data_IF_849728979800
#
_entry.id   IF_849728979800
#
_cell.length_a   1.000
_cell.length_b   1.000
_cell.length_c   1.000
_cell.angle_alpha   90.00
_cell.angle_beta   90.00
_cell.angle_gamma   90.00
#
_symmetry.space_group_name_H-M   'P 1'
#
loop_
_entity.id
_entity.type
_entity.pdbx_description
1 polymer ?
#
# COMPACT_ATOMS: atom_id res chain seq x y z
N UNK A 1 7.35 -26.55 -18.88
CA UNK A 1 6.51 -27.02 -17.77
C UNK A 1 5.24 -26.15 -16.84
N UNK A 2 4.61 -26.32 -16.49
CA UNK A 2 3.38 -25.96 -15.83
C UNK A 2 3.27 -26.75 -14.90
N UNK A 3 3.65 -26.24 -13.39
CA UNK A 3 3.88 -27.20 -12.44
C UNK A 3 2.20 -26.69 -11.30
N UNK A 4 1.16 -26.08 -12.02
CA UNK A 4 -0.12 -24.94 -11.55
C UNK A 4 0.80 -24.75 -9.64
N UNK A 5 -0.04 -25.20 -8.65
CA UNK A 5 -0.53 -24.83 -7.42
C UNK A 5 0.78 -25.92 -6.71
N UNK A 6 1.07 -26.72 -6.99
CA UNK A 6 1.62 -28.34 -6.33
C UNK A 6 2.66 -27.89 -5.39
N UNK A 7 3.53 -27.17 -5.83
CA UNK A 7 4.78 -27.01 -4.86
C UNK A 7 5.01 -25.49 -3.99
N UNK A 8 3.88 -24.69 -4.21
CA UNK A 8 3.29 -23.81 -3.89
C UNK A 8 2.13 -23.77 -2.81
N UNK A 9 2.57 -23.09 -1.44
CA UNK A 9 1.44 -22.98 -0.34
C UNK A 9 0.30 -22.50 -0.89
N UNK A 10 -1.02 -22.17 0.12
CA UNK A 10 -1.92 -21.13 -0.19
C UNK A 10 -0.82 -20.04 0.25
N UNK A 11 -1.96 -19.02 -0.21
CA UNK A 11 -1.48 -17.51 0.57
C UNK A 11 -1.70 -17.59 2.17
N UNK A 12 -0.70 -16.78 2.62
CA UNK A 12 -1.14 -16.19 4.06
C UNK A 12 -1.64 -14.77 3.63
N UNK A 13 -2.64 -14.22 4.07
CA UNK A 13 -3.20 -12.46 3.89
C UNK A 13 -2.64 -11.50 4.72
N UNK A 14 -1.70 -10.92 4.83
CA UNK A 14 -1.18 -9.47 5.76
C UNK A 14 -1.96 -8.12 5.66
N UNK A 15 -2.72 -7.88 6.50
CA UNK A 15 -2.99 -6.98 6.58
C UNK A 15 -2.39 -5.59 8.00
N UNK A 16 -1.51 -5.00 7.25
CA UNK A 16 -0.05 -4.28 7.84
C UNK A 16 0.31 -5.53 8.56
N UNK A 17 0.67 -5.69 10.26
CA UNK A 17 1.25 -6.64 10.65
C UNK A 17 0.07 -8.07 11.01
N UNK A 18 -1.22 -7.85 11.01
CA UNK A 18 -2.10 -8.76 11.43
C UNK A 18 -2.50 -9.67 10.25
N UNK A 19 -2.34 -11.25 10.36
CA UNK A 19 -3.20 -12.26 9.63
C UNK A 19 -4.33 -12.37 9.40
N UNK A 20 -5.02 -12.13 8.32
CA UNK A 20 -6.46 -12.14 8.40
C UNK A 20 -7.10 -13.50 7.61
N UNK A 21 -8.03 -13.59 7.60
CA UNK A 21 -8.60 -15.29 6.62
C UNK A 21 -9.40 -14.60 5.63
N UNK A 22 -9.36 -15.87 4.75
CA UNK A 22 -10.07 -15.85 3.32
C UNK A 22 -11.63 -15.47 3.37
N UNK A 23 -12.04 -15.15 4.28
CA UNK A 23 -13.56 -15.18 4.40
C UNK A 23 -13.93 -13.53 5.13
N UNK A 24 -12.76 -12.98 5.89
CA UNK A 24 -12.98 -11.58 6.32
C UNK A 24 -13.21 -10.67 5.23
N UNK A 25 -14.18 -9.84 4.93
CA UNK A 25 -14.66 -8.90 4.18
C UNK A 25 -13.52 -8.33 4.26
N UNK A 26 -12.77 -7.49 2.88
CA UNK A 26 -11.90 -6.58 3.24
C UNK A 26 -12.03 -5.24 2.29
N UNK A 27 -12.39 -4.31 2.24
CA UNK A 27 -12.19 -3.09 1.58
C UNK A 27 -11.78 -2.97 0.70
N UNK A 28 -12.08 -2.69 -1.06
CA UNK A 28 -11.49 -2.48 -2.06
C UNK A 28 -10.71 -1.31 -2.05
N UNK A 29 -10.09 -0.28 -0.94
CA UNK A 29 -8.93 0.45 -0.59
C UNK A 29 -8.50 0.11 0.41
N UNK A 30 -8.73 -1.11 1.21
CA UNK A 30 -7.25 -1.61 1.92
C UNK A 30 -6.02 -2.59 1.38
N UNK A 31 -4.93 -2.04 1.58
CA UNK A 31 -4.17 -2.76 1.17
C UNK A 31 -3.68 -3.91 1.96
N UNK A 32 -3.58 -4.66 1.31
CA UNK A 32 -3.14 -6.19 2.25
C UNK A 32 -1.79 -6.86 1.42
N UNK A 33 -0.85 -7.75 1.61
CA UNK A 33 0.40 -8.52 1.03
C UNK A 33 -0.30 -10.12 1.14
N UNK A 34 -0.22 -10.73 0.03
CA UNK A 34 -0.40 -12.11 -0.19
C UNK A 34 1.03 -12.97 0.00
N UNK A 35 1.17 -13.77 1.14
CA UNK A 35 2.53 -14.42 1.23
C UNK A 35 2.57 -15.73 0.65
N UNK A 36 3.48 -16.19 0.23
CA UNK A 36 3.52 -17.61 -0.12
C UNK A 36 4.69 -18.27 0.06
N UNK A 37 5.02 -19.29 0.80
CA UNK A 37 6.02 -20.31 0.83
C UNK A 37 6.15 -20.93 -0.19
N UNK A 38 7.00 -22.03 -1.08
CA UNK A 38 7.09 -22.96 -1.68
C UNK A 38 8.87 -23.88 -1.13
N UNK A 39 8.34 -25.60 -1.83
CA UNK A 39 9.36 -26.15 -1.68
C UNK A 39 9.37 -27.12 -2.50
N UNK A 40 10.54 -27.53 -3.17
CA UNK A 40 10.43 -28.36 -4.88
C UNK A 40 11.08 -29.38 -4.14
N UNK A 41 10.50 -30.60 -4.09
CA UNK A 41 11.09 -31.62 -4.02
C UNK A 41 12.35 -32.46 -5.16
N UNK A 42 13.65 -32.78 -4.62
CA UNK A 42 14.94 -32.97 -5.01
C UNK A 42 15.06 -33.70 -6.48
N UNK A 43 13.79 -34.81 -6.50
CA UNK A 43 13.79 -35.20 -7.29
C UNK A 43 13.10 -34.59 -8.86
N UNK A 44 12.37 -33.23 -8.85
CA UNK A 44 12.07 -32.32 -9.76
C UNK A 44 12.97 -31.60 -10.86
N UNK A 45 13.33 -31.67 -11.80
CA UNK A 45 13.82 -31.28 -13.11
C UNK A 45 13.27 -30.06 -12.94
N UNK A 46 13.59 -28.18 -12.84
CA UNK A 46 13.24 -27.01 -12.99
C UNK A 46 14.24 -26.76 -14.27
N UNK A 47 13.63 -26.28 -15.47
CA UNK A 47 14.41 -25.39 -16.42
C UNK A 47 13.92 -24.09 -16.46
N UNK A 48 14.61 -22.93 -16.88
CA UNK A 48 14.51 -21.86 -17.11
C UNK A 48 12.99 -21.33 -18.01
N UNK A 49 11.90 -21.00 -17.42
CA UNK A 49 10.60 -20.85 -18.16
C UNK A 49 9.38 -21.67 -17.28
N UNK A 50 9.85 -22.74 -16.71
CA UNK A 50 8.95 -23.23 -16.11
C UNK A 50 8.10 -22.73 -14.89
N UNK A 51 6.88 -22.73 -14.83
CA UNK A 51 5.93 -21.77 -14.43
C UNK A 51 5.33 -22.83 -12.97
N UNK A 52 4.57 -21.83 -11.89
CA UNK A 52 4.20 -22.16 -10.74
C UNK A 52 2.70 -21.06 -10.55
N UNK A 53 1.74 -21.56 -10.47
CA UNK A 53 0.11 -20.60 -9.76
C UNK A 53 0.37 -20.41 -9.08
N UNK A 54 0.12 -18.88 -8.31
CA UNK A 54 0.15 -18.38 -7.44
C UNK A 54 -1.36 -18.23 -7.47
N UNK A 55 -2.02 -18.62 -6.57
CA UNK A 55 -3.86 -18.71 -6.05
C UNK A 55 -3.95 -17.19 -5.54
N UNK A 56 -4.66 -16.14 -6.24
CA UNK A 56 -5.26 -15.08 -5.79
C UNK A 56 -6.68 -15.59 -4.34
N UNK A 57 -6.77 -15.10 -3.60
CA UNK A 57 -8.28 -15.40 -2.48
C UNK A 57 -8.95 -14.31 -2.68
N UNK A 58 -10.31 -15.09 -3.34
CA UNK A 58 -11.39 -14.14 -3.39
C UNK A 58 -11.82 -12.83 -2.94
N UNK A 59 -11.73 -12.59 -1.20
CA UNK A 59 -11.51 -11.30 -0.63
C UNK A 59 -10.71 -10.70 -1.09
N UNK A 60 -9.74 -10.77 -2.31
CA UNK A 60 -8.61 -9.69 -2.55
C UNK A 60 -8.29 -9.78 -4.21
N UNK A 61 -7.72 -8.56 -4.73
CA UNK A 61 -7.23 -8.08 -5.98
C UNK A 61 -6.06 -7.82 -6.14
N UNK A 62 -5.66 -7.45 -7.67
CA UNK A 62 -4.09 -7.45 -7.71
C UNK A 62 -4.61 -5.93 -8.52
N UNK A 63 -4.35 -4.63 -7.35
CA UNK A 63 -4.75 -3.45 -7.79
C UNK A 63 -4.30 -2.68 -9.21
N UNK A 64 -2.93 -3.16 -9.70
CA UNK A 64 -2.34 -2.87 -11.03
C UNK A 64 -1.04 -3.82 -11.01
N UNK A 65 -0.85 -4.12 -12.24
CA UNK A 65 -0.58 -5.29 -13.17
C UNK A 65 1.52 -5.24 -12.86
N UNK A 66 2.15 -6.04 -12.21
CA UNK A 66 3.20 -6.18 -11.75
C UNK A 66 4.17 -7.18 -12.05
N UNK A 67 5.88 -6.74 -12.00
CA UNK A 67 6.52 -7.88 -12.61
C UNK A 67 7.94 -7.55 -11.54
N UNK A 68 7.85 -8.75 -10.72
CA UNK A 68 9.80 -7.88 -10.24
C UNK A 68 10.52 -9.51 -9.78
N UNK A 69 11.85 -9.63 -9.85
CA UNK A 69 12.31 -10.60 -10.38
C UNK A 69 12.57 -11.17 -8.33
N UNK A 70 12.77 -11.97 -7.92
CA UNK A 70 13.69 -13.01 -6.88
C UNK A 70 15.08 -13.58 -7.62
N UNK A 71 16.08 -12.82 -6.96
CA UNK A 71 17.43 -13.27 -7.41
C UNK A 71 17.90 -13.78 -6.05
N UNK A 72 19.19 -14.96 -6.39
CA UNK A 72 20.16 -14.56 -5.38
C UNK A 72 20.88 -14.01 -4.99
N UNK A 73 22.12 -14.10 -3.78
CA UNK A 73 22.62 -13.57 -3.24
C UNK A 73 23.90 -13.07 -3.99
N UNK A 74 24.11 -13.98 -5.55
CA UNK A 74 24.99 -13.79 -6.46
C UNK A 74 24.76 -13.17 -7.61
N UNK A 75 23.32 -12.56 -7.45
CA UNK A 75 22.35 -12.22 -8.33
C UNK A 75 21.79 -12.91 -9.72
N UNK A 76 21.83 -14.27 -9.29
CA UNK A 76 21.49 -15.13 -10.25
C UNK A 76 19.86 -15.29 -10.00
N UNK A 77 19.06 -14.75 -11.43
CA UNK A 77 17.88 -15.41 -11.70
C UNK A 77 17.02 -16.65 -10.93
N UNK A 78 16.22 -16.51 -9.44
CA UNK A 78 15.75 -17.55 -9.16
C UNK A 78 14.38 -17.51 -9.92
N UNK A 79 13.39 -16.40 -9.81
CA UNK A 79 11.82 -16.78 -10.36
C UNK A 79 11.83 -14.86 -11.25
N UNK A 80 10.83 -15.16 -11.61
CA UNK A 80 10.08 -13.74 -12.15
C UNK A 80 8.58 -13.76 -11.58
N UNK A 81 8.16 -12.81 -10.52
CA UNK A 81 6.83 -13.47 -10.29
C UNK A 81 6.02 -12.21 -11.61
N UNK A 82 5.09 -12.57 -11.57
CA UNK A 82 4.05 -11.19 -12.42
C UNK A 82 2.70 -11.71 -11.74
N UNK A 83 1.86 -10.22 -11.58
CA UNK A 83 0.58 -10.41 -11.69
C UNK A 83 -0.49 -9.83 -12.61
N UNK A 84 -1.29 -10.36 -12.70
CA UNK A 84 -2.28 -9.35 -13.69
C UNK A 84 -3.59 -8.65 -13.68
N UNK A 85 -3.72 -7.18 -12.89
CA UNK A 85 -4.93 -6.87 -12.57
C UNK A 85 -6.35 -7.23 -13.61
N UNK A 86 -6.45 -7.32 -14.32
CA UNK A 86 -7.47 -7.78 -15.23
C UNK A 86 -8.25 -9.19 -15.45
N UNK A 87 -7.28 -9.87 -15.47
CA UNK A 87 -7.34 -11.35 -15.12
C UNK A 87 -7.51 -11.47 -13.40
N UNK A 88 -6.92 -11.09 -12.77
CA UNK A 88 -6.47 -10.98 -11.08
C UNK A 88 -5.95 -12.46 -11.00
N UNK A 89 -5.07 -13.00 -11.87
CA UNK A 89 -3.89 -13.72 -11.75
C UNK A 89 -2.33 -13.54 -11.60
N UNK A 90 -1.76 -14.83 -10.81
CA UNK A 90 -0.26 -14.23 -10.64
C UNK A 90 -0.04 -15.85 -10.73
N UNK A 91 1.40 -15.34 -11.56
CA UNK A 91 2.37 -16.67 -11.74
C UNK A 91 4.17 -16.03 -11.69
N UNK A 92 4.48 -17.36 -10.61
CA UNK A 92 5.98 -17.76 -10.72
C UNK A 92 6.48 -18.19 -12.41
N UNK A 93 7.17 -17.81 -12.75
CA UNK A 93 8.20 -18.26 -13.53
C UNK A 93 9.68 -18.79 -13.35
N UNK A 94 10.23 -20.06 -13.26
CA UNK A 94 11.44 -19.93 -13.11
C UNK A 94 12.40 -19.30 -13.89
N UNK A 95 13.61 -18.97 -12.72
CA UNK A 95 15.11 -18.29 -13.80
C UNK A 95 15.76 -19.60 -13.98
N UNK A 96 17.27 -20.10 -14.21
CA UNK A 96 18.09 -20.73 -14.44
C UNK A 96 18.68 -21.47 -12.92
N UNK A 97 18.39 -20.34 -11.95
CA UNK A 97 19.46 -21.00 -10.91
C UNK A 97 19.01 -22.24 -10.30
N UNK A 98 17.61 -22.68 -10.81
CA UNK A 98 17.63 -24.69 -10.54
C UNK A 98 17.95 -25.52 -11.00
N UNK A 99 18.52 -25.34 -12.03
CA UNK A 99 19.24 -25.79 -13.05
C UNK A 99 20.90 -26.52 -12.54
N UNK A 100 21.23 -25.87 -11.60
CA UNK A 100 22.43 -25.82 -11.22
C UNK A 100 22.26 -26.45 -9.45
N UNK A 101 20.99 -25.64 -8.68
CA UNK A 101 20.70 -25.90 -7.81
C UNK A 101 19.82 -26.94 -7.47
N UNK A 102 19.87 -28.68 -7.41
CA UNK A 102 18.94 -29.34 -7.61
C UNK A 102 18.25 -30.05 -6.36
N UNK A 103 19.00 -29.71 -5.07
CA UNK A 103 18.34 -30.58 -3.59
C UNK A 103 17.94 -28.93 -2.80
N UNK A 104 17.13 -29.29 -1.69
CA UNK A 104 16.59 -28.49 -0.85
C UNK A 104 16.09 -27.30 -1.21
N UNK A 105 15.29 -27.08 -2.37
CA UNK A 105 14.59 -25.69 -3.21
C UNK A 105 13.54 -25.55 -2.19
N UNK A 106 13.76 -24.42 -1.97
CA UNK A 106 12.96 -23.30 -0.89
C UNK A 106 12.39 -21.80 -0.98
N UNK A 107 11.43 -21.22 -0.75
CA UNK A 107 11.74 -20.02 -0.50
C UNK A 107 10.63 -18.91 -0.23
N UNK A 108 10.04 -18.02 -0.36
CA UNK A 108 9.22 -17.39 -0.29
C UNK A 108 8.73 -16.38 -1.12
N UNK A 109 7.58 -15.90 -1.50
CA UNK A 109 7.11 -15.30 -2.52
C UNK A 109 6.07 -14.13 -1.79
N UNK A 110 6.34 -12.91 -1.47
CA UNK A 110 5.70 -11.77 -1.62
C UNK A 110 5.05 -11.10 -2.61
N UNK A 111 3.37 -10.84 -2.60
CA UNK A 111 2.90 -9.23 -3.17
C UNK A 111 2.29 -8.31 -2.89
N UNK A 112 1.97 -7.28 -3.12
CA UNK A 112 0.58 -6.66 -2.63
C UNK A 112 -0.54 -6.78 -2.95
N UNK A 113 -1.90 -6.82 -2.88
CA UNK A 113 -3.11 -6.87 -3.21
C UNK A 113 -3.76 -5.66 -2.70
N UNK A 114 -5.14 -5.81 -3.19
CA UNK A 114 -6.10 -4.97 -1.71
C UNK A 114 -7.23 -5.81 -1.55
N UNK A 115 -8.50 -5.18 -0.85
CA UNK A 115 -9.44 -5.82 -0.77
C UNK A 115 -10.23 -6.26 -2.00
N UNK A 116 -11.31 -6.75 -2.17
CA UNK A 116 -12.58 -7.15 -3.32
C UNK A 116 -13.81 -6.44 -3.10
N UNK A 117 -13.93 -6.23 -1.18
CA UNK A 117 -15.55 -5.75 -0.97
C UNK A 117 -15.67 -4.03 -1.81
N UNK A 118 -16.38 -4.16 -2.27
CA UNK A 118 -17.39 -2.14 -2.21
C UNK A 118 -17.99 -2.42 -0.98
N UNK A 119 -17.69 -1.45 -0.09
CA UNK A 119 -18.83 -1.27 0.78
C UNK A 119 -19.18 -0.01 0.91
N UNK A 120 -20.78 -0.13 1.34
CA UNK A 120 -21.59 1.18 1.11
C UNK A 120 -22.07 2.12 1.85
N UNK A 121 -21.42 2.66 2.73
CA UNK A 121 -21.88 3.84 3.55
C UNK A 121 -22.01 5.02 2.69
N UNK A 122 -23.61 5.10 3.34
CA UNK A 122 -24.56 6.57 2.67
C UNK A 122 -24.17 7.95 3.86
N UNK A 123 -23.54 7.32 4.84
CA UNK A 123 -24.01 8.73 5.76
C UNK A 123 -22.70 9.11 6.33
N UNK A 124 -21.40 9.42 5.11
CA UNK A 124 -19.96 10.28 5.31
C UNK A 124 -20.32 11.41 4.73
N UNK A 125 -19.69 12.28 5.33
CA UNK A 125 -19.41 13.71 4.95
C UNK A 125 -18.27 14.16 4.48
N UNK A 126 -16.90 13.38 4.23
CA UNK A 126 -15.85 13.71 3.71
C UNK A 126 -15.23 12.23 3.51
N UNK A 127 -15.17 11.78 2.11
CA UNK A 127 -14.28 10.67 1.73
C UNK A 127 -13.08 11.25 1.39
N UNK A 128 -12.16 10.00 1.49
CA UNK A 128 -10.67 9.92 0.79
C UNK A 128 -9.91 9.29 -0.02
N UNK A 129 -9.98 9.19 -1.08
CA UNK A 129 -9.06 8.02 -2.03
C UNK A 129 -7.61 8.24 -2.75
N UNK A 130 -6.58 7.72 -2.82
CA UNK A 130 -5.72 7.76 -3.41
C UNK A 130 -5.27 6.31 -4.56
N UNK A 131 -4.59 6.84 -5.27
CA UNK A 131 -4.45 5.68 -6.48
C UNK A 131 -3.12 6.41 -6.94
N UNK A 132 -2.51 5.12 -7.88
CA UNK A 132 -0.95 5.53 -8.28
C UNK A 132 -1.01 6.51 -9.69
N UNK A 133 -0.04 7.77 -9.98
CA UNK A 133 -0.06 8.44 -11.20
C UNK A 133 0.17 6.54 -12.69
N UNK A 134 -0.10 7.02 -13.60
CA UNK A 134 -0.15 5.99 -14.95
C UNK A 134 1.66 5.62 -14.94
N UNK A 135 2.49 6.13 -14.63
CA UNK A 135 3.86 5.74 -14.76
C UNK A 135 4.69 5.75 -13.05
N UNK A 136 3.55 4.90 -11.95
CA UNK A 136 3.81 5.24 -10.85
C UNK A 136 4.67 6.21 -10.19
N UNK A 137 4.80 7.02 -10.19
CA UNK A 137 5.76 8.34 -10.02
C UNK A 137 5.18 8.92 -9.07
N UNK A 138 4.37 9.11 -8.81
CA UNK A 138 3.04 10.19 -8.07
C UNK A 138 2.01 9.25 -7.14
N UNK A 139 1.67 9.76 -5.81
CA UNK A 139 0.20 9.59 -5.67
C UNK A 139 -0.62 10.62 -6.51
N UNK A 140 -1.79 10.28 -6.71
CA UNK A 140 -2.94 10.94 -7.06
C UNK A 140 -4.32 11.35 -5.81
N UNK A 141 -4.68 11.76 -4.90
CA UNK A 141 -5.44 12.47 -4.46
C UNK A 141 -6.60 13.09 -4.38
N UNK A 142 -7.66 11.98 -4.03
CA UNK A 142 -9.13 13.17 -4.46
C UNK A 142 -9.80 13.12 -2.87
N UNK A 143 -10.52 14.05 -2.80
CA UNK A 143 -11.46 14.11 -1.75
C UNK A 143 -12.20 14.52 -2.00
N UNK A 144 -13.80 13.88 -1.10
CA UNK A 144 -15.55 14.40 -1.63
C UNK A 144 -15.36 14.99 -0.31
N UNK A 145 -16.16 16.37 0.08
CA UNK A 145 -17.06 17.10 1.41
C UNK A 145 -18.32 17.36 1.01
N UNK A 146 -18.91 17.71 2.06
CA UNK A 146 -20.08 17.67 1.90
C UNK A 146 -21.42 16.86 1.04
N UNK A 147 -21.11 15.85 0.99
CA UNK A 147 -21.48 15.11 -0.49
C UNK A 147 -23.17 15.37 -0.83
N UNK A 148 -24.08 15.35 0.13
CA UNK A 148 -25.62 16.01 0.08
C UNK A 148 -25.82 17.06 0.23
N UNK A 149 -24.74 18.16 -0.17
CA UNK A 149 -25.01 19.56 0.20
C UNK A 149 -25.64 20.25 1.48
N UNK A 150 -25.72 19.73 2.14
CA UNK A 150 -25.81 20.50 3.62
C UNK A 150 -25.11 21.62 3.23
N UNK A 151 -25.84 22.55 4.59
CA UNK A 151 -25.60 23.75 4.90
C UNK A 151 -24.88 24.00 6.12
N UNK A 152 -23.40 23.87 6.25
CA UNK A 152 -22.27 23.56 7.28
C UNK A 152 -21.69 25.21 7.48
N UNK A 153 -20.94 25.26 8.36
CA UNK A 153 -20.07 26.94 8.61
C UNK A 153 -18.83 26.18 9.14
N UNK A 154 -18.09 27.40 9.15
CA UNK A 154 -16.56 27.40 10.05
C UNK A 154 -15.56 26.74 8.82
N UNK A 155 -16.54 25.93 7.81
CA UNK A 155 -15.43 24.40 7.15
C UNK A 155 -14.03 24.56 6.83
N UNK A 156 -13.11 23.74 7.51
CA UNK A 156 -11.65 24.02 7.24
C UNK A 156 -11.17 22.12 7.10
N UNK A 157 -10.87 22.01 5.88
CA UNK A 157 -10.40 21.23 5.72
C UNK A 157 -8.33 21.31 5.81
N UNK A 158 -8.26 20.34 6.65
CA UNK A 158 -6.32 19.82 6.57
C UNK A 158 -6.09 18.61 6.44
N UNK A 159 -5.02 18.87 5.29
CA UNK A 159 -4.27 17.79 4.27
C UNK A 159 -2.70 17.54 4.94
N UNK A 160 -2.55 16.26 5.49
CA UNK A 160 -1.25 16.24 5.96
C UNK A 160 -0.58 14.80 5.11
N UNK A 161 0.45 14.52 4.31
CA UNK A 161 0.74 13.95 3.33
C UNK A 161 1.66 12.97 4.67
N UNK A 162 1.69 11.72 4.08
CA UNK A 162 2.88 10.36 4.89
C UNK A 162 4.43 10.60 4.41
N UNK A 163 4.87 10.10 5.17
CA UNK A 163 6.15 10.07 5.39
C UNK A 163 6.75 10.25 3.50
N UNK A 164 7.66 10.42 2.92
CA UNK A 164 8.62 10.40 1.80
C UNK A 164 7.64 10.62 0.74
N UNK A 165 6.72 11.68 0.89
CA UNK A 165 5.88 12.48 -0.52
C UNK A 165 6.06 13.86 -0.38
N UNK A 166 6.22 14.83 -1.53
CA UNK A 166 6.03 16.13 -1.28
C UNK A 166 5.15 16.77 -2.10
N UNK A 167 4.72 17.72 -1.96
CA UNK A 167 3.93 18.76 -2.67
C UNK A 167 5.04 19.46 -3.42
N UNK A 168 5.14 19.72 -4.63
CA UNK A 168 6.57 20.36 -5.02
C UNK A 168 6.03 21.77 -5.10
N UNK A 169 6.95 22.55 -5.42
CA UNK A 169 6.94 23.79 -5.63
C UNK A 169 5.94 24.32 -7.34
N UNK A 170 4.74 24.76 -6.99
CA UNK A 170 3.57 24.83 -8.10
C UNK A 170 2.96 24.16 -8.08
N UNK A 171 2.97 23.00 -7.38
CA UNK A 171 1.73 22.11 -7.22
C UNK A 171 0.23 22.51 -7.51
N UNK A 172 -0.06 22.09 -8.08
CA UNK A 172 -2.10 22.36 -8.08
C UNK A 172 -2.76 21.37 -7.72
N UNK A 173 -3.74 22.20 -6.96
CA UNK A 173 -5.11 21.44 -6.26
C UNK A 173 -6.12 21.95 -7.21
N UNK A 174 -7.13 20.99 -8.10
CA UNK A 174 -8.37 21.06 -8.35
C UNK A 174 -9.31 21.32 -7.14
N UNK A 175 -9.64 22.51 -6.87
CA UNK A 175 -10.74 22.57 -5.67
C UNK A 175 -12.12 22.78 -6.37
N UNK A 176 -13.48 22.48 -6.01
CA UNK A 176 -14.34 23.03 -6.99
C UNK A 176 -15.56 22.55 -5.92
N UNK A 177 -16.66 23.82 -5.78
CA UNK A 177 -17.69 23.47 -5.68
C UNK A 177 -18.57 22.77 -6.14
N UNK A 178 -19.76 21.95 -6.00
CA UNK A 178 -20.25 21.55 -6.97
C UNK A 178 -21.55 20.20 -6.51
N UNK A 179 -22.13 19.42 -6.96
CA UNK A 179 -23.26 18.61 -6.38
C UNK A 179 -22.60 17.01 -6.51
N UNK A 180 -22.33 16.20 -5.85
CA UNK A 180 -22.11 15.06 -5.94
C UNK A 180 -23.16 13.68 -5.68
N UNK A 181 -23.29 12.95 -6.59
CA UNK A 181 -24.06 11.77 -6.60
C UNK A 181 -23.05 10.55 -6.22
N UNK A 182 -23.64 10.16 -4.92
CA UNK A 182 -23.39 9.15 -4.16
C UNK A 182 -23.88 7.53 -4.84
N UNK A 183 -24.15 7.50 -5.56
CA UNK A 183 -24.98 6.21 -6.20
C UNK A 183 -23.54 6.19 -7.44
N UNK A 184 -24.06 7.20 -8.43
CA UNK A 184 -22.94 7.20 -9.70
C UNK A 184 -21.61 7.22 -9.26
N UNK A 185 -21.36 7.91 -8.05
CA UNK A 185 -20.13 8.50 -7.74
C UNK A 185 -19.43 9.52 -8.32
N UNK A 186 -20.11 9.99 -9.09
CA UNK A 186 -20.29 11.42 -10.38
C UNK A 186 -20.48 12.62 -9.72
N UNK A 187 -19.57 13.57 -9.66
CA UNK A 187 -19.40 14.99 -9.12
C UNK A 187 -19.36 16.01 -10.69
N UNK A 188 -20.68 16.71 -9.96
CA UNK A 188 -21.10 18.00 -11.01
C UNK A 188 -20.21 19.22 -10.93
N UNK A 189 -19.35 19.20 -11.43
CA UNK A 189 -18.08 21.14 -10.96
C UNK A 189 -19.42 22.22 -11.23
N UNK A 190 -20.03 23.32 -10.18
CA UNK A 190 -20.00 24.56 -10.63
C UNK A 190 -18.89 25.78 -10.73
N UNK A 191 -18.25 25.42 -9.82
CA UNK A 191 -17.20 26.88 -9.48
C UNK A 191 -16.43 26.73 -8.89
N UNK A 192 -15.22 26.80 -9.63
CA UNK A 192 -13.87 26.77 -8.83
C UNK A 192 -13.58 27.37 -6.77
N UNK A 193 -12.82 26.67 -6.42
CA UNK A 193 -12.69 27.04 -5.04
C UNK A 193 -11.49 28.51 -5.30
N UNK A 194 -11.94 29.44 -4.61
CA UNK A 194 -11.00 30.77 -4.15
C UNK A 194 -9.30 30.16 -3.98
N UNK A 195 -8.57 30.08 -4.92
CA UNK A 195 -7.14 29.84 -4.68
C UNK A 195 -6.23 30.52 -3.62
N UNK A 196 -7.04 31.44 -3.03
CA UNK A 196 -6.22 32.87 -2.43
C UNK A 196 -6.77 31.69 -0.36
N UNK A 197 -7.45 31.03 -0.72
CA UNK A 197 -7.96 30.39 0.59
C UNK A 197 -7.40 28.69 0.85
N UNK A 198 -6.36 28.79 0.29
CA UNK A 198 -5.25 27.88 0.51
C UNK A 198 -4.04 28.01 0.44
N UNK A 199 -3.66 27.44 1.88
CA UNK A 199 -2.19 27.94 2.70
C UNK A 199 -1.67 26.33 2.46
N UNK A 200 -0.35 26.27 1.67
CA UNK A 200 0.02 25.07 1.56
C UNK A 200 1.60 25.04 1.75
N UNK A 201 2.15 23.75 2.48
CA UNK A 201 3.49 23.52 2.49
C UNK A 201 4.09 22.21 1.27
N UNK A 202 4.82 21.46 1.84
CA UNK A 202 5.96 20.95 1.06
C UNK A 202 5.14 19.34 1.66
N UNK A 203 4.03 19.37 3.03
CA UNK A 203 4.12 18.29 3.29
C UNK A 203 2.37 17.84 3.32
N UNK A 204 1.90 19.11 2.67
CA UNK A 204 0.44 19.28 3.27
C UNK A 204 -0.34 20.44 2.90
N UNK A 205 -1.76 20.70 2.78
CA UNK A 205 -2.15 22.14 3.31
C UNK A 205 -3.17 22.40 3.62
N UNK A 206 -4.03 23.66 3.99
CA UNK A 206 -4.92 24.05 4.67
C UNK A 206 -6.03 24.75 4.02
N UNK A 207 -7.51 24.36 3.85
CA UNK A 207 -8.06 25.24 2.68
C UNK A 207 -9.58 25.61 3.55
N UNK A 208 -9.74 26.74 3.90
CA UNK A 208 -10.74 27.79 4.58
C UNK A 208 -12.05 27.26 3.80
N UNK A 209 -12.64 26.30 3.86
CA UNK A 209 -14.17 26.33 2.89
C UNK A 209 -14.81 27.60 3.48
N UNK A 210 -14.88 27.91 4.53
CA UNK A 210 -16.02 28.83 5.00
C UNK A 210 -17.25 28.02 5.29
N UNK A 211 -18.48 28.79 4.95
CA UNK A 211 -20.03 28.04 4.85
C UNK A 211 -20.27 27.53 3.04
N UNK A 212 -20.14 25.83 3.83
CA UNK A 212 -20.98 25.22 2.55
C UNK A 212 -22.40 25.26 2.55
N UNK A 213 -23.04 24.84 1.37
CA UNK A 213 -24.43 24.47 0.97
C UNK A 213 -24.13 23.58 -0.41
N UNK A 214 -23.41 23.18 -0.90
CA UNK A 214 -22.84 22.79 -1.67
C UNK A 214 -21.69 21.06 -1.19
N UNK A 215 -21.39 20.00 -2.22
CA UNK A 215 -20.53 19.51 -2.01
C UNK A 215 -19.08 19.86 -2.76
N UNK A 216 -17.80 19.59 -2.15
CA UNK A 216 -16.51 20.00 -2.79
C UNK A 216 -15.93 18.74 -3.26
N UNK A 217 -15.42 18.59 -4.21
CA UNK A 217 -14.18 18.06 -4.59
C UNK A 217 -13.12 18.53 -5.15
N UNK A 218 -11.89 17.66 -4.71
CA UNK A 218 -10.77 18.64 -4.42
C UNK A 218 -9.68 17.34 -5.06
N UNK A 219 -8.82 17.61 -6.25
CA UNK A 219 -7.83 16.00 -6.45
C UNK A 219 -6.23 16.88 -6.93
N UNK A 220 -5.56 16.58 -6.37
CA UNK A 220 -3.98 16.99 -6.24
C UNK A 220 -3.25 15.34 -6.10
N UNK A 221 -1.80 16.29 -6.41
CA UNK A 221 -1.01 14.90 -6.97
C UNK A 221 0.42 15.28 -5.44
N UNK A 222 0.88 14.46 -5.50
CA UNK A 222 1.72 14.38 -4.70
C UNK A 222 3.03 13.21 -5.11
N UNK A 223 4.42 14.02 -5.09
CA UNK A 223 5.82 13.22 -5.29
C UNK A 223 6.09 12.07 -4.57
N UNK A 224 6.43 11.25 -5.10
CA UNK A 224 6.85 9.78 -4.61
C UNK A 224 8.60 10.21 -4.21
N UNK A 225 8.94 10.39 -3.40
CA UNK A 225 10.17 10.15 -2.61
C UNK A 225 11.05 8.91 -2.19
N UNK A 226 10.50 7.98 -2.33
CA UNK A 226 11.50 6.85 -1.72
C UNK A 226 10.98 5.21 -3.14
N UNK A 227 11.10 4.63 -3.24
CA UNK A 227 10.39 3.17 -3.77
C UNK A 227 9.26 3.88 -3.78
N UNK A 228 8.94 3.82 -5.26
CA UNK A 228 7.71 3.88 -5.92
C UNK A 228 6.61 2.81 -5.89
N UNK A 229 6.89 1.71 -5.38
CA UNK A 229 6.24 0.66 -5.60
C UNK A 229 5.63 0.41 -4.04
N UNK A 230 5.89 0.66 -3.06
CA UNK A 230 5.41 1.05 -1.63
C UNK A 230 3.67 1.76 -2.16
N UNK A 231 2.85 1.39 -0.70
CA UNK A 231 1.78 2.20 -0.52
C UNK A 231 2.08 3.29 0.15
N UNK A 232 1.89 4.79 0.08
CA UNK A 232 2.11 5.84 0.24
C UNK A 232 0.62 6.26 0.87
N UNK A 233 0.90 6.98 2.35
CA UNK A 233 -0.18 7.45 3.00
C UNK A 233 -0.25 8.79 2.79
N UNK A 234 -1.65 9.19 3.02
CA UNK A 234 -2.07 10.94 3.36
C UNK A 234 -3.70 10.86 3.86
N UNK A 235 -3.99 11.85 5.08
CA UNK A 235 -4.53 12.14 6.16
C UNK A 235 -4.93 13.49 5.74
N UNK A 236 -6.38 13.61 5.97
CA UNK A 236 -7.11 14.18 5.90
C UNK A 236 -8.09 14.71 7.04
N UNK A 237 -8.23 16.06 7.46
CA UNK A 237 -9.33 16.17 8.88
C UNK A 237 -10.07 17.49 8.45
N UNK A 238 -11.65 17.21 8.26
CA UNK A 238 -12.28 18.32 8.03
C UNK A 238 -13.04 19.01 9.80
N UNK A 239 -13.05 20.40 9.49
CA UNK A 239 -13.16 20.83 11.07
C UNK A 239 -14.68 21.53 10.53
N UNK A 240 -15.85 21.84 11.23
CA UNK A 240 -16.48 22.56 11.11
C UNK A 240 -17.59 22.67 12.33
N UNK A 241 -18.22 23.70 12.52
CA UNK A 241 -19.51 24.38 13.39
C UNK A 241 -20.03 23.49 13.92
N UNK A 242 -20.14 22.56 15.13
CA UNK A 242 -20.44 21.56 15.64
C UNK A 242 -20.36 21.09 17.23
N UNK A 243 -21.17 19.80 17.93
CA UNK A 243 -20.46 19.89 18.77
C UNK A 243 -20.04 17.96 18.59
N UNK A 244 -19.70 17.63 17.33
CA UNK A 244 -18.78 16.45 16.86
C UNK A 244 -17.44 16.80 16.82
N UNK A 245 -16.51 15.44 17.06
CA UNK A 245 -15.35 15.52 16.79
C UNK A 245 -15.15 16.08 15.32
N UNK A 246 -13.61 16.21 14.98
CA UNK A 246 -12.98 16.30 13.24
C UNK A 246 -13.24 15.27 13.31
N UNK A 247 -13.47 15.19 11.39
CA UNK A 247 -13.10 14.04 10.71
C UNK A 247 -12.49 13.60 10.36
N UNK A 248 -11.93 12.40 10.53
CA UNK A 248 -10.37 12.34 10.21
C UNK A 248 -10.34 10.90 9.20
N UNK A 249 -10.29 11.22 7.84
CA UNK A 249 -9.63 9.65 6.65
C UNK A 249 -7.67 9.98 6.44
N UNK A 250 -7.53 8.47 6.83
CA UNK A 250 -6.75 8.05 6.38
C UNK A 250 -6.84 7.35 4.96
N UNK A 251 -6.09 7.61 4.14
CA UNK A 251 -5.74 6.72 2.59
C UNK A 251 -4.51 6.81 2.42
N UNK A 252 -4.21 5.20 1.40
CA UNK A 252 -2.92 4.82 1.00
C UNK A 252 -3.58 4.61 -0.42
N UNK A 253 -1.99 4.60 -1.45
CA UNK A 253 -2.34 4.27 -2.52
C UNK A 253 -2.34 2.79 -2.81
N UNK A 254 -2.73 1.94 -3.96
CA UNK A 254 -1.88 0.38 -3.81
C UNK A 254 -0.59 0.51 -3.85
N UNK A 255 -0.02 -0.71 -2.86
CA UNK A 255 1.45 -1.21 -3.42
C UNK A 255 1.32 -1.76 -4.89
N UNK A 256 2.70 -1.97 -5.02
CA UNK A 256 3.02 -2.71 -6.53
C UNK A 256 4.10 -3.71 -6.53
N UNK A 257 3.61 -5.17 -6.99
CA UNK A 257 5.37 -5.96 -7.01
C UNK A 257 5.30 -6.45 -5.54
N UNK A 258 6.36 -6.90 -5.22
CA UNK A 258 6.76 -7.24 -4.01
C UNK A 258 7.96 -7.39 -3.66
N UNK A 259 8.44 -8.89 -3.15
CA UNK A 259 9.65 -9.50 -2.78
C UNK A 259 9.39 -10.71 -2.65
N UNK A 260 10.65 -11.38 -2.35
CA UNK A 260 11.00 -12.92 -1.82
C UNK A 260 12.31 -13.31 -1.68
N UNK A 261 12.05 -14.70 -1.54
CA UNK A 261 13.85 -15.44 -1.32
C UNK A 261 13.57 -16.61 -1.75
N UNK A 262 14.94 -16.86 -2.07
CA UNK A 262 14.93 -18.61 -2.40
C UNK A 262 16.51 -19.26 -1.96
N UNK A 263 16.33 -20.00 -2.52
CA UNK A 263 17.42 -21.44 -1.51
C UNK A 263 17.76 -22.70 -2.29
N UNK A 264 19.06 -23.10 -3.05
CA UNK A 264 18.76 -24.35 -2.76
C UNK A 264 20.34 -25.20 -2.99
N UNK A 265 20.86 -26.30 -2.50
CA UNK A 265 21.79 -26.55 -2.67
C UNK A 265 22.13 -27.65 -4.37
N UNK A 266 23.57 -27.30 -4.76
CA UNK A 266 23.85 -28.01 -5.66
C UNK A 266 24.06 -29.33 -5.25
N UNK A 267 22.97 -30.50 -6.03
CA UNK A 267 22.70 -31.42 -5.94
C UNK A 267 23.71 -32.99 -5.44
N UNK A 268 23.10 -33.99 -5.15
CA UNK A 268 24.41 -34.81 -4.74
C UNK A 268 24.84 -35.37 -6.54
N UNK A 269 26.35 -35.02 -6.68
CA UNK A 269 27.09 -35.43 -7.73
C UNK A 269 26.93 -36.95 -7.55
N UNK A 270 26.16 -37.58 -7.84
CA UNK A 270 26.46 -39.27 -8.54
C UNK A 270 27.58 -39.02 -9.41
N UNK A 271 28.87 -39.05 -8.60
CA UNK A 271 29.61 -39.84 -9.54
C UNK A 271 29.75 -41.58 -9.58
N UNK A 272 28.94 -41.33 -10.70
CA UNK A 272 28.77 -43.06 -11.50
C UNK A 272 30.40 -43.53 -11.52
N UNK A 273 30.76 -44.36 -10.91
CA UNK A 273 32.03 -44.99 -11.05
C UNK A 273 31.66 -46.19 -11.54
N UNK A 274 31.56 -45.72 -12.68
CA UNK A 274 31.91 -46.63 -14.29
C UNK A 274 32.82 -47.73 -14.15
N UNK A 275 32.12 -48.82 -12.75
CA UNK A 275 33.20 -49.91 -12.87
C UNK A 275 32.76 -50.88 -14.39
N UNK A 276 33.58 -50.83 -14.92
CA UNK A 276 33.75 -51.30 -15.65
C UNK A 276 34.05 -52.82 -15.59
N UNK A 277 33.76 -54.03 -15.26
CA UNK A 277 33.33 -55.15 -15.37
C UNK A 277 33.64 -55.89 -16.70
N UNK A 278 34.94 -55.81 -17.28
CA UNK A 278 34.75 -56.51 -18.32
C UNK A 278 34.96 -57.81 -17.97
N UNK A 279 34.67 -59.24 -18.41
CA UNK A 279 34.85 -60.17 -18.26
C UNK A 279 36.38 -60.93 -18.72
N UNK A 280 36.63 -62.46 -17.88
CA UNK A 280 37.89 -62.73 -18.93
C UNK A 280 38.25 -62.75 -20.24
N UNK A 281 39.37 -63.26 -20.63
CA UNK A 281 40.17 -64.30 -21.18
C UNK A 281 41.82 -63.71 -22.17
N UNK A 282 42.70 -64.44 -21.11
CA UNK A 282 44.37 -64.64 -21.73
C UNK A 282 45.19 -64.20 -21.56
N UNK A 283 45.98 -64.39 -21.09
CA UNK A 283 47.47 -64.76 -21.39
C UNK A 283 48.51 -63.42 -21.60
N UNK A 284 49.35 -62.84 -20.72
CA UNK A 284 50.93 -63.25 -20.75
C UNK A 284 51.65 -62.58 -19.74
N UNK A 285 52.45 -63.00 -18.78
CA UNK A 285 53.70 -62.28 -18.38
C UNK A 285 54.17 -61.23 -18.96
N UNK A 286 54.82 -60.38 -17.76
CA UNK A 286 56.16 -60.61 -16.60
C UNK A 286 56.15 -59.57 -16.19
N UNK A 287 57.10 -59.60 -14.98
CA UNK A 287 58.28 -59.02 -14.26
C UNK A 287 57.86 -57.02 -13.42
N UNK A 288 58.32 -57.58 -12.28
CA UNK A 288 58.94 -55.98 -11.70
C UNK A 288 58.22 -54.80 -11.24
N UNK A 289 58.47 -54.17 -10.39
CA UNK A 289 58.70 -54.35 -8.62
C UNK A 289 58.66 -52.93 -8.59
N UNK A 290 58.24 -53.00 -6.85
CA UNK A 290 58.30 -51.84 -6.18
C UNK A 290 58.74 -50.10 -6.49
N UNK A 291 57.86 -48.93 -6.17
CA UNK A 291 58.45 -48.48 -5.00
C UNK A 291 57.10 -47.67 -4.35
N UNK A 292 57.68 -48.07 -3.10
CA UNK A 292 56.81 -46.96 -1.96
C UNK A 292 57.19 -45.52 -2.03
N UNK A 293 56.36 -45.41 -0.71
CA UNK A 293 56.50 -43.96 0.14
C UNK A 293 56.40 -42.31 -0.53
N UNK A 294 55.27 -42.11 0.08
CA UNK A 294 55.68 -41.03 1.54
C UNK A 294 55.81 -39.73 0.85
N UNK A 295 54.99 -38.66 1.47
CA UNK A 295 54.88 -38.04 2.39
C UNK A 295 54.34 -36.84 2.54
N UNK A 296 53.06 -36.57 3.28
CA UNK A 296 52.67 -36.00 4.54
C UNK A 296 53.18 -34.87 4.44
N UNK A 297 52.01 -33.54 4.42
CA UNK A 297 52.27 -32.14 5.31
C UNK A 297 50.49 -32.13 5.67
N UNK A 298 49.25 -32.81 6.43
CA UNK A 298 49.18 -32.17 8.05
C UNK A 298 49.15 -31.15 7.88
N UNK A 299 47.93 -30.27 7.97
CA UNK A 299 47.77 -29.60 9.95
C UNK A 299 46.08 -29.28 9.50
N UNK A 300 45.39 -29.98 10.77
CA UNK A 300 44.08 -29.85 10.94
C UNK A 300 44.40 -28.43 11.87
N UNK A 301 43.52 -27.64 12.32
CA UNK A 301 43.26 -26.90 13.51
C UNK A 301 41.99 -26.62 13.82
N UNK A 302 40.98 -26.96 15.06
CA UNK A 302 39.44 -26.39 14.61
C UNK A 302 39.26 -25.16 15.68
N UNK A 303 38.03 -25.17 15.81
CA UNK A 303 37.52 -24.03 16.51
C UNK A 303 37.82 -22.87 16.95
N UNK A 304 36.70 -21.71 16.91
CA UNK A 304 36.18 -21.27 17.84
C UNK A 304 35.05 -20.09 17.54
N UNK A 305 34.00 -20.48 18.65
CA UNK A 305 32.68 -19.47 18.42
C UNK A 305 33.32 -18.45 18.90
N UNK A 306 32.71 -17.10 18.10
CA UNK A 306 32.41 -16.17 19.08
C UNK A 306 30.91 -15.69 18.30
N UNK A 307 30.20 -15.42 19.66
CA UNK A 307 29.19 -14.55 19.99
C UNK A 307 29.46 -12.85 20.10
N UNK A 308 28.91 -12.42 19.53
CA UNK A 308 28.56 -10.78 19.81
C UNK A 308 27.23 -10.06 19.89
N UNK A 309 27.17 -9.74 20.93
CA UNK A 309 25.52 -9.18 21.28
C UNK A 309 26.41 -7.45 20.71
N UNK A 310 24.66 -6.90 20.76
CA UNK A 310 24.79 -5.36 20.23
C UNK A 310 23.50 -4.95 21.08
N UNK A 311 23.14 -4.70 22.45
CA UNK A 311 22.13 -3.49 22.68
C UNK A 311 22.72 -2.45 22.85
N UNK A 312 21.73 -1.48 21.73
CA UNK A 312 20.68 -0.41 22.66
C UNK A 312 21.46 0.76 23.10
N UNK A 313 20.96 2.08 22.18
CA UNK A 313 20.60 3.17 22.26
C UNK A 313 19.35 3.92 21.81
N UNK A 314 18.90 3.87 22.36
CA UNK A 314 17.34 3.95 22.25
C UNK A 314 16.92 5.55 23.52
N UNK A 315 17.15 6.34 23.07
CA UNK A 315 16.86 7.43 24.16
C UNK A 315 15.07 7.99 23.92
N UNK A 316 14.60 7.51 25.09
CA UNK A 316 13.33 8.34 24.83
C UNK A 316 12.99 9.39 25.78
N UNK A 317 12.81 10.10 25.98
CA UNK A 317 11.88 11.02 26.51
C UNK A 317 10.69 11.22 26.09
N UNK A 318 10.15 10.35 27.27
CA UNK A 318 8.69 10.09 27.98
C UNK A 318 8.33 11.97 28.62
N UNK A 319 7.51 12.60 28.28
CA UNK A 319 6.66 13.43 28.94
C UNK A 319 5.39 13.16 29.32
N UNK A 320 5.25 12.72 30.49
CA UNK A 320 3.66 12.68 30.89
C UNK A 320 3.16 13.53 31.10
N UNK A 321 1.65 13.88 30.89
CA UNK A 321 0.57 14.64 31.34
C UNK A 321 0.66 14.95 33.29
N UNK A 322 0.89 16.26 33.29
CA UNK A 322 -0.01 16.73 34.52
C UNK A 322 -1.17 18.05 34.13
N UNK A 323 -1.86 17.43 34.78
CA UNK A 323 -3.43 17.58 34.86
C UNK A 323 -3.16 18.69 36.11
N UNK A 324 -3.40 20.30 35.82
CA UNK A 324 -3.53 21.33 36.73
C UNK A 324 -5.05 21.56 37.19
N UNK A 325 -6.03 21.17 37.59
CA UNK A 325 -6.92 21.54 38.07
C UNK A 325 -7.21 23.27 38.90
N UNK A 326 -7.67 24.01 38.21
CA UNK A 326 -7.99 25.39 38.42
C UNK A 326 -9.32 25.52 38.56
N UNK A 327 -10.40 24.94 39.62
CA UNK A 327 -11.67 25.36 40.30
C UNK A 327 -11.32 26.95 40.17
N UNK A 328 -12.55 27.57 39.56
CA UNK A 328 -13.16 28.89 39.77
C UNK A 328 -14.56 28.53 39.99
N UNK A 329 -15.80 28.16 40.97
CA UNK A 329 -16.69 28.78 41.30
C UNK A 329 -16.79 29.94 41.24
N UNK A 330 -17.68 30.83 40.48
CA UNK A 330 -18.82 31.27 40.85
C UNK A 330 -19.94 31.14 40.55
N UNK A 331 -20.99 30.79 41.16
CA UNK A 331 -22.35 30.95 41.41
C UNK A 331 -22.92 32.91 40.84
N UNK A 332 -23.76 33.10 39.98
CA UNK A 332 -24.63 33.67 40.63
C UNK A 332 -26.20 33.48 39.43
N UNK A 333 -27.13 32.56 40.23
CA UNK A 333 -28.58 32.53 39.65
C UNK A 333 -29.07 33.80 39.88
N UNK A 334 -30.30 34.23 38.76
CA UNK A 334 -31.21 35.14 38.96
C UNK A 334 -32.18 35.02 38.05
N UNK A 335 -33.37 34.48 38.54
CA UNK A 335 -34.86 34.20 38.44
C UNK A 335 -35.84 35.53 37.62
N UNK A 336 -35.84 35.13 36.86
CA UNK A 336 -37.28 35.85 36.62
C UNK A 336 -38.27 37.07 36.68
N UNK A 337 -38.90 37.54 35.56
CA UNK A 337 -40.28 37.92 35.95
C UNK A 337 -40.17 39.54 35.02
N UNK A 338 -41.57 40.04 34.24
CA UNK A 338 -42.68 39.35 33.57
C UNK A 338 -43.22 40.56 32.89
N UNK A 339 -44.17 39.79 31.81
CA UNK A 339 -45.29 40.91 31.15
C UNK A 339 -44.65 41.96 30.04
N UNK A 340 -45.24 42.38 28.88
CA UNK A 340 -46.25 42.51 28.37
C UNK A 340 -46.79 42.37 26.55
N UNK A 341 -47.93 41.62 26.18
CA UNK A 341 -48.79 41.93 25.39
C UNK A 341 -48.31 42.47 23.77
N UNK A 342 -48.24 41.93 22.66
CA UNK A 342 -49.44 42.15 21.90
C UNK A 342 -48.92 41.36 20.65
N UNK A 343 -49.94 40.90 19.85
CA UNK A 343 -50.50 40.35 18.98
C UNK A 343 -50.17 40.68 17.58
N UNK A 344 -48.71 39.63 17.01
CA UNK A 344 -48.42 40.18 15.33
C UNK A 344 -48.20 38.54 14.94
N UNK A 345 -48.97 38.19 13.83
CA UNK A 345 -49.12 37.16 13.07
C UNK A 345 -47.40 37.14 12.31
N UNK A 346 -46.53 35.58 12.30
CA UNK A 346 -45.44 35.66 12.25
C UNK A 346 -45.73 34.32 12.25
N UNK A 347 -45.14 33.60 10.72
CA UNK A 347 -45.38 32.26 10.35
C UNK A 347 -45.03 31.40 10.95
N UNK A 348 -45.59 29.93 10.92
CA UNK A 348 -44.90 28.43 11.57
C UNK A 348 -43.60 28.52 11.14
N UNK A 349 -42.68 28.86 11.76
CA UNK A 349 -41.18 28.63 11.46
C UNK A 349 -40.90 27.26 11.71
N UNK A 350 -40.77 26.60 10.72
CA UNK A 350 -40.43 25.10 10.42
C UNK A 350 -38.66 25.23 11.31
N UNK A 351 -38.57 24.36 13.03
CA UNK A 351 -37.50 24.33 13.58
C UNK A 351 -36.64 23.94 12.26
N UNK A 352 -35.60 24.72 11.82
CA UNK A 352 -34.34 24.42 11.07
C UNK A 352 -33.69 23.54 12.43
N UNK A 353 -33.56 22.41 12.58
CA UNK A 353 -32.71 21.32 13.56
C UNK A 353 -31.09 21.89 12.73
N UNK A 354 -30.19 22.13 13.99
CA UNK A 354 -28.80 22.69 13.98
C UNK A 354 -28.09 21.76 12.81
N UNK A 355 -27.97 22.03 11.61
CA UNK A 355 -26.78 20.94 11.03
C UNK A 355 -25.54 21.17 11.76
N UNK A 356 -25.37 20.55 12.60
CA UNK A 356 -24.10 20.25 13.46
C UNK A 356 -23.50 18.82 12.45
N UNK A 357 -22.19 18.65 12.49
CA UNK A 357 -21.69 18.06 11.74
C UNK A 357 -21.93 16.76 12.90
N UNK A 358 -22.15 15.02 12.32
CA UNK A 358 -23.04 14.33 13.00
C UNK A 358 -21.24 13.60 13.89
N UNK A 359 -21.52 13.79 15.30
CA UNK A 359 -20.14 12.77 15.85
C UNK A 359 -20.05 11.70 15.01
N UNK A 360 -18.46 11.77 14.78
CA UNK A 360 -18.08 11.05 13.92
C UNK A 360 -16.65 10.98 14.22
N UNK A 361 -15.95 10.07 15.11
CA UNK A 361 -14.77 9.72 15.49
C UNK A 361 -13.87 9.11 14.21
N UNK A 362 -12.81 8.48 13.92
CA UNK A 362 -12.08 8.12 12.89
C UNK A 362 -12.86 7.37 11.84
N UNK A 363 -13.14 7.69 11.11
CA UNK A 363 -14.24 7.32 9.90
C UNK A 363 -13.10 6.51 9.04
N UNK A 364 -13.45 5.30 9.23
CA UNK A 364 -12.64 4.18 7.79
C UNK A 364 -13.09 4.64 6.46
N UNK A 365 -12.35 4.99 5.72
CA UNK A 365 -13.02 5.15 4.40
C UNK A 365 -13.42 4.47 3.85
N UNK A 366 -14.80 4.73 3.28
CA UNK A 366 -15.70 3.99 3.20
C UNK A 366 -17.05 3.89 1.81
N UNK A 367 -16.78 4.74 1.24
CA UNK A 367 -16.95 4.80 -0.22
C UNK A 367 -15.73 4.74 -1.31
N UNK A 368 -16.07 3.99 -2.60
CA UNK A 368 -14.88 3.99 -3.74
C UNK A 368 -15.15 4.69 -5.00
N UNK A 369 -14.47 5.63 -5.12
CA UNK A 369 -14.36 6.01 -6.56
C UNK A 369 -13.99 5.27 -7.28
N UNK A 370 -15.03 4.33 -7.71
CA UNK A 370 -13.92 3.53 -8.91
C UNK A 370 -13.23 4.44 -10.01
N UNK A 371 -12.11 3.92 -10.45
CA UNK A 371 -10.81 4.84 -11.17
C UNK A 371 -12.09 4.52 -12.81
N UNK A 372 -13.20 4.65 -12.60
CA UNK A 372 -13.67 4.71 -14.11
C UNK A 372 -13.51 6.35 -14.60
N UNK A 373 -12.51 6.91 -15.42
CA UNK A 373 -12.97 8.26 -15.77
C UNK A 373 -14.05 8.93 -15.53
N UNK A 374 -13.26 9.89 -14.53
CA UNK A 374 -13.49 11.66 -14.74
C UNK A 374 -12.44 12.02 -15.79
N UNK A 375 -12.97 12.07 -16.50
CA UNK A 375 -12.30 12.98 -18.00
C UNK A 375 -11.47 14.43 -17.24
N UNK A 376 -10.43 14.11 -16.48
CA UNK A 376 -9.36 15.15 -16.85
C UNK A 376 -7.83 14.45 -16.79
N UNK A 377 -8.06 14.12 -18.23
CA UNK A 377 -6.30 13.58 -18.74
C UNK A 377 -5.71 15.29 -19.06
N UNK A 378 -6.20 15.98 -18.76
CA UNK A 378 -5.90 17.55 -18.95
C UNK A 378 -4.32 17.88 -18.06
N UNK A 379 -4.44 17.84 -17.14
CA UNK A 379 -3.15 18.01 -16.04
C UNK A 379 -1.98 16.98 -16.21
N UNK A 380 -2.13 15.78 -16.28
CA UNK A 380 -0.92 14.53 -16.65
C UNK A 380 -0.16 15.01 -18.30
N UNK A 381 -1.23 15.46 -19.30
CA UNK A 381 -0.74 15.90 -20.42
C UNK A 381 0.23 17.29 -20.05
N UNK A 382 -0.60 18.09 -20.10
CA UNK A 382 -0.23 19.61 -19.62
C UNK A 382 1.17 19.84 -19.05
N UNK A 383 1.21 19.32 -17.97
CA UNK A 383 2.24 19.28 -16.95
C UNK A 383 3.51 18.58 -17.65
N UNK A 384 3.37 17.44 -18.60
CA UNK A 384 4.34 16.91 -19.63
C UNK A 384 4.39 17.67 -20.41
N UNK A 385 4.01 18.16 -21.01
CA UNK A 385 4.04 19.27 -22.51
C UNK A 385 4.47 20.50 -22.12
N UNK A 386 4.39 21.23 -20.53
CA UNK A 386 5.43 22.01 -20.22
C UNK A 386 6.79 22.15 -19.43
N UNK A 387 7.26 20.50 -18.99
CA UNK A 387 8.34 20.16 -18.95
C UNK A 387 9.19 20.30 -20.16
N UNK A 388 8.60 19.37 -21.05
CA UNK A 388 9.71 19.37 -22.41
C UNK A 388 9.56 20.15 -23.30
N UNK A 389 8.85 21.85 -23.07
CA UNK A 389 9.02 22.57 -23.47
C UNK A 389 10.36 23.79 -22.89
N UNK A 390 10.50 23.29 -21.57
CA UNK A 390 11.64 24.03 -21.01
C UNK A 390 12.81 23.25 -20.84
N UNK A 391 12.57 22.07 -21.25
CA UNK A 391 13.92 21.62 -21.84
C UNK A 391 14.34 21.98 -23.02
N UNK A 392 13.84 22.27 -24.01
CA UNK A 392 14.14 22.01 -25.18
C UNK A 392 14.92 23.90 -25.61
N UNK A 393 14.44 24.67 -24.69
CA UNK A 393 14.94 26.22 -24.29
C UNK A 393 16.12 26.15 -24.07
N UNK A 394 17.03 25.80 -23.73
CA UNK A 394 18.64 25.54 -22.77
C UNK A 394 19.64 25.20 -23.89
#
# INVERSE_FOLDING_TARGET
>A
MDFGDIYVSGPTIFKGDSIIDENTEIDYHQNVSLAYTYNIPNNISITAGDTMDLRIPENTLIASSFSYDIVADDGTLIMTISGDALSNTATATFGPYYELHKANRQGEILFYARGSTMMENEEWVMNKVGWNSFDNTSAVWNIIINPDSKYITNVILTDILGEMQELNSGFLIQAELGTYDKKTQYFQALEPIDPSKISSTDVGFVIDLGTLNNAVSLTYVSNKLSDKNLPYRNKAILQADGDGDPVVIEAETPGIGGGGSGSGDPGESTSETIDTSSGESSTTEKDSEETTSETIDTSSTESSSEEIATTSDTTTESIEESIASSTNESNTSSQESISSSDSVIVAELEEKSSNKLPKTGYLKSMIALTGYGLIFISIALFLIKKKNQDNNKR
#
